data_IF_066172885431
#
_entry.id   IF_066172885431
#
_cell.length_a   1.000
_cell.length_b   1.000
_cell.length_c   1.000
_cell.angle_alpha   90.00
_cell.angle_beta   90.00
_cell.angle_gamma   90.00
#
_symmetry.space_group_name_H-M   'P 1'
#
loop_
_entity.id
_entity.type
_entity.pdbx_description
1 polymer ?
#
# COMPACT_ATOMS: atom_id res chain seq x y z
N UNK A 1 35.00 -11.82 -38.80
CA UNK A 1 35.04 -12.16 -37.40
C UNK A 1 34.90 -11.29 -36.26
N UNK A 2 36.23 -10.60 -35.96
CA UNK A 2 36.45 -9.45 -35.14
C UNK A 2 35.24 -8.66 -34.68
N UNK A 3 35.25 -8.30 -35.73
CA UNK A 3 33.68 -7.00 -35.54
C UNK A 3 32.67 -7.31 -34.50
N UNK A 4 32.29 -8.37 -35.65
CA UNK A 4 30.86 -9.06 -35.12
C UNK A 4 31.45 -9.91 -33.49
N UNK A 5 32.68 -10.08 -32.89
CA UNK A 5 32.52 -9.97 -31.65
C UNK A 5 32.36 -9.05 -30.40
N UNK A 6 33.02 -8.23 -30.76
CA UNK A 6 33.18 -6.45 -30.50
C UNK A 6 31.68 -6.10 -30.17
N UNK A 7 30.66 -6.40 -31.22
CA UNK A 7 29.57 -6.04 -31.25
C UNK A 7 28.58 -7.01 -30.27
N UNK A 8 29.08 -7.87 -30.45
CA UNK A 8 27.94 -8.89 -29.50
C UNK A 8 28.36 -8.65 -27.95
N UNK A 9 29.79 -8.30 -27.79
CA UNK A 9 30.28 -8.27 -26.22
C UNK A 9 29.58 -6.42 -25.87
N UNK A 10 29.41 -5.69 -27.25
CA UNK A 10 29.06 -3.77 -26.99
C UNK A 10 27.40 -4.47 -26.22
N UNK A 11 26.83 -4.91 -27.37
CA UNK A 11 25.22 -5.31 -26.92
C UNK A 11 25.25 -6.49 -25.84
N UNK A 12 25.90 -7.15 -24.99
CA UNK A 12 26.11 -7.80 -23.87
C UNK A 12 26.39 -7.25 -23.12
N UNK A 13 27.21 -5.81 -22.84
CA UNK A 13 27.31 -5.16 -21.77
C UNK A 13 26.30 -3.96 -21.69
N UNK A 14 25.74 -3.54 -22.41
CA UNK A 14 24.34 -2.75 -22.31
C UNK A 14 23.49 -3.03 -21.66
N UNK A 15 22.95 -4.89 -22.56
CA UNK A 15 22.05 -5.32 -21.32
C UNK A 15 22.16 -5.26 -20.33
N UNK A 16 23.56 -5.96 -19.72
CA UNK A 16 23.99 -5.88 -17.96
C UNK A 16 23.80 -4.70 -17.66
N UNK A 17 24.14 -3.54 -18.30
CA UNK A 17 23.98 -2.21 -17.98
C UNK A 17 22.16 -1.67 -17.22
N UNK A 18 22.01 -1.94 -18.47
CA UNK A 18 20.39 -1.58 -18.46
C UNK A 18 19.59 -2.23 -17.62
N UNK A 19 20.31 -3.83 -17.50
CA UNK A 19 18.80 -4.68 -15.90
C UNK A 19 19.81 -3.77 -14.79
N UNK A 20 21.21 -3.89 -14.53
CA UNK A 20 21.52 -2.69 -13.21
C UNK A 20 21.26 -1.69 -12.95
N UNK A 21 20.93 -1.12 -14.20
CA UNK A 21 20.30 0.62 -13.50
C UNK A 21 18.77 0.23 -13.40
N UNK A 22 18.00 -0.52 -14.44
CA UNK A 22 16.43 -0.85 -13.82
C UNK A 22 15.85 -1.73 -12.59
N UNK A 23 17.12 -2.32 -11.81
CA UNK A 23 17.43 -3.08 -10.98
C UNK A 23 17.47 -1.80 -9.42
N UNK A 24 18.39 -1.22 -10.02
CA UNK A 24 18.43 -0.12 -9.02
C UNK A 24 17.09 0.47 -8.88
N UNK A 25 16.79 1.36 -9.92
CA UNK A 25 15.87 2.10 -10.06
C UNK A 25 13.79 1.55 -9.40
N UNK A 26 13.93 0.07 -8.89
CA UNK A 26 12.85 -0.50 -9.12
C UNK A 26 13.00 -0.61 -7.61
N UNK A 27 13.96 -1.18 -6.79
CA UNK A 27 14.26 -1.91 -5.67
C UNK A 27 15.09 -0.93 -4.85
N UNK A 28 15.89 -0.15 -5.65
CA UNK A 28 17.36 0.16 -4.55
C UNK A 28 17.25 1.82 -4.53
N UNK A 29 16.78 2.82 -6.00
CA UNK A 29 16.67 4.43 -4.93
C UNK A 29 15.28 4.43 -4.67
N UNK A 30 14.86 5.79 -4.45
CA UNK A 30 14.15 5.81 -3.11
C UNK A 30 12.90 5.75 -3.49
N UNK A 31 12.14 5.98 -2.30
CA UNK A 31 11.26 5.19 -2.18
C UNK A 31 10.08 5.76 -1.16
N UNK A 32 9.84 7.25 -1.62
CA UNK A 32 8.85 8.04 -0.52
C UNK A 32 9.11 9.29 -0.58
N UNK A 33 8.48 9.75 -0.27
CA UNK A 33 8.46 11.31 0.54
C UNK A 33 9.11 11.45 1.83
N UNK A 34 9.69 12.54 1.76
CA UNK A 34 10.07 12.51 3.60
C UNK A 34 9.25 12.63 4.76
N UNK A 35 9.78 11.67 5.48
CA UNK A 35 8.85 11.79 6.68
C UNK A 35 9.06 13.46 7.68
N UNK A 36 7.62 13.14 7.91
CA UNK A 36 7.27 13.74 8.95
C UNK A 36 7.45 13.54 10.14
N UNK A 37 7.74 14.53 10.94
CA UNK A 37 7.78 14.14 12.25
C UNK A 37 6.17 13.49 13.19
N UNK A 38 6.61 13.14 14.06
CA UNK A 38 5.36 12.35 15.29
C UNK A 38 4.91 13.05 15.58
N UNK A 39 3.26 13.30 15.35
CA UNK A 39 2.72 14.48 16.18
C UNK A 39 0.79 13.47 16.42
N UNK A 40 0.27 14.21 17.31
CA UNK A 40 -1.55 13.52 17.50
C UNK A 40 -1.78 14.08 16.09
N UNK A 41 -3.20 13.54 15.61
CA UNK A 41 -3.73 13.58 14.41
C UNK A 41 -4.73 15.41 14.61
N UNK A 42 -4.61 16.01 14.21
CA UNK A 42 -5.31 17.49 13.93
C UNK A 42 -6.98 17.25 13.28
N UNK A 43 -7.28 18.15 13.44
CA UNK A 43 -9.27 17.66 13.67
C UNK A 43 -9.21 18.57 11.84
N UNK A 44 -10.06 17.66 11.35
CA UNK A 44 -9.91 18.00 9.77
C UNK A 44 -9.16 17.08 9.31
N UNK A 45 -9.03 17.62 7.75
CA UNK A 45 -7.98 16.80 6.82
C UNK A 45 -6.58 17.24 7.00
N UNK A 46 -5.93 16.49 7.08
CA UNK A 46 -4.43 16.63 7.16
C UNK A 46 -3.65 15.13 6.87
N UNK A 47 -2.39 15.27 6.67
CA UNK A 47 -1.40 13.88 6.31
C UNK A 47 -0.19 14.28 7.04
N UNK A 48 0.00 12.71 7.30
CA UNK A 48 1.36 12.20 7.45
C UNK A 48 2.64 11.90 7.00
N UNK A 49 3.56 11.21 7.11
CA UNK A 49 4.68 10.78 6.27
C UNK A 49 5.22 9.77 7.46
N UNK A 50 5.42 8.79 6.96
CA UNK A 50 6.24 7.61 7.85
C UNK A 50 6.68 6.60 7.25
N UNK A 51 7.49 5.57 7.88
CA UNK A 51 8.19 4.84 6.85
C UNK A 51 6.94 3.57 7.36
N UNK A 52 7.16 3.25 5.76
CA UNK A 52 5.75 2.19 5.02
C UNK A 52 6.49 0.17 6.15
N UNK A 53 7.58 0.50 6.01
CA UNK A 53 8.15 -0.93 6.98
C UNK A 53 8.94 -0.79 8.28
N UNK A 54 8.56 -1.68 9.41
CA UNK A 54 9.55 -1.62 10.53
C UNK A 54 10.57 -1.91 10.06
N UNK A 55 11.25 -2.38 9.46
CA UNK A 55 12.56 -2.83 9.29
C UNK A 55 13.39 -1.88 8.52
N UNK A 56 12.71 -0.73 7.80
CA UNK A 56 13.50 -0.05 7.01
C UNK A 56 13.10 1.44 6.99
N UNK A 57 13.53 2.57 7.07
CA UNK A 57 13.35 4.37 6.67
C UNK A 57 13.24 4.64 4.94
N UNK A 58 13.62 3.10 4.29
CA UNK A 58 13.75 3.53 3.23
C UNK A 58 12.72 4.00 1.92
N UNK A 59 11.82 3.27 2.65
CA UNK A 59 10.16 2.88 1.74
C UNK A 59 9.26 3.79 2.87
N UNK A 60 9.13 5.03 2.35
CA UNK A 60 7.93 5.84 3.47
C UNK A 60 6.74 5.79 2.56
N UNK A 61 5.84 6.19 3.02
CA UNK A 61 3.81 6.12 2.95
C UNK A 61 3.68 7.89 2.87
N UNK A 62 2.60 8.23 2.32
CA UNK A 62 2.18 9.68 3.08
C UNK A 62 0.89 8.99 3.35
N UNK A 63 0.24 9.48 4.44
CA UNK A 63 -1.36 9.00 4.92
C UNK A 63 -2.12 10.26 4.92
N UNK A 64 -2.98 10.29 4.38
CA UNK A 64 -4.03 11.35 4.12
C UNK A 64 -4.82 10.85 5.44
N UNK A 65 -5.23 11.60 6.36
CA UNK A 65 -6.25 11.94 7.55
C UNK A 65 -7.83 13.03 7.33
N UNK A 66 -8.62 12.28 7.77
CA UNK A 66 -9.60 13.06 7.97
C UNK A 66 -10.04 12.90 9.24
N UNK A 67 -10.46 13.84 10.50
CA UNK A 67 -10.44 13.85 12.30
C UNK A 67 -11.80 14.16 12.10
N UNK A 68 -12.76 13.80 12.57
CA UNK A 68 -13.88 14.13 12.64
C UNK A 68 -14.14 15.50 14.18
N UNK A 69 -14.41 16.89 14.23
CA UNK A 69 -14.43 17.19 15.08
C UNK A 69 -14.76 16.66 16.62
N UNK A 70 -15.89 15.63 16.45
CA UNK A 70 -16.62 15.20 18.02
C UNK A 70 -16.31 13.45 17.40
N UNK A 71 -15.13 13.26 16.73
CA UNK A 71 -14.66 11.96 16.41
C UNK A 71 -13.66 11.51 17.78
N UNK A 72 -13.97 10.04 18.64
CA UNK A 72 -13.20 9.83 20.14
C UNK A 72 -13.03 8.11 19.45
N UNK A 73 -11.91 7.74 20.41
CA UNK A 73 -11.36 6.56 19.90
C UNK A 73 -12.82 5.34 20.01
N UNK A 74 -14.15 5.41 20.48
CA UNK A 74 -14.91 4.80 20.37
C UNK A 74 -15.41 4.67 19.07
N UNK A 75 -15.43 5.60 17.81
CA UNK A 75 -15.92 5.38 17.31
C UNK A 75 -15.32 4.74 15.83
N UNK A 76 -15.63 4.85 14.81
CA UNK A 76 -15.05 4.03 13.85
C UNK A 76 -13.61 4.67 13.14
N UNK A 77 -12.76 3.84 12.72
CA UNK A 77 -12.11 4.01 11.41
C UNK A 77 -12.48 3.41 10.45
N UNK A 78 -12.18 4.10 9.33
CA UNK A 78 -11.90 3.82 7.74
C UNK A 78 -10.88 3.74 7.31
N UNK A 79 -10.02 3.20 6.51
CA UNK A 79 -9.42 2.99 6.23
C UNK A 79 -9.84 2.93 4.05
N UNK A 80 -9.77 4.20 3.71
CA UNK A 80 -9.67 4.28 2.20
C UNK A 80 -8.79 4.11 1.06
N UNK A 81 -8.75 2.71 0.42
CA UNK A 81 -8.21 2.51 -0.82
C UNK A 81 -8.61 3.00 -2.06
N UNK A 82 -7.52 3.83 -2.07
CA UNK A 82 -7.12 4.46 -4.58
C UNK A 82 -7.76 3.42 -4.85
N UNK A 83 -8.34 4.21 -6.45
CA UNK A 83 -7.99 3.33 -7.85
C UNK A 83 -6.66 2.95 -7.94
N UNK A 84 -6.71 2.87 -9.33
CA UNK A 84 -5.45 3.08 -10.48
C UNK A 84 -4.85 4.24 -10.49
N UNK A 85 -5.59 5.35 -10.09
CA UNK A 85 -5.29 6.74 -10.37
C UNK A 85 -4.30 6.98 -9.15
N UNK A 86 -4.08 6.68 -8.16
CA UNK A 86 -3.15 6.64 -7.40
C UNK A 86 -3.73 7.73 -6.45
N UNK A 87 -4.53 8.48 -6.51
CA UNK A 87 -5.29 9.87 -5.88
C UNK A 87 -6.10 9.41 -4.13
N UNK A 88 -5.37 9.21 -3.51
CA UNK A 88 -5.96 8.66 -2.18
C UNK A 88 -6.37 10.26 -1.62
N UNK A 89 -5.94 11.17 -1.78
CA UNK A 89 -6.57 12.50 -1.35
C UNK A 89 -7.51 12.81 -1.35
N UNK A 90 -7.92 12.75 -3.39
CA UNK A 90 -9.22 12.59 -3.56
C UNK A 90 -10.37 11.85 -3.10
N UNK A 91 -10.18 10.36 -2.98
CA UNK A 91 -10.87 9.36 -2.26
C UNK A 91 -11.25 9.75 -1.06
N UNK A 92 -9.85 10.09 -0.11
CA UNK A 92 -10.15 10.77 1.24
C UNK A 92 -11.77 12.20 1.14
N UNK A 93 -11.50 12.72 0.41
CA UNK A 93 -12.36 13.99 0.33
C UNK A 93 -14.23 13.54 -0.08
N UNK A 94 -14.01 12.65 -0.90
CA UNK A 94 -15.11 12.01 -1.33
C UNK A 94 -16.03 11.52 -0.12
N UNK A 95 -14.98 11.14 0.43
CA UNK A 95 -15.70 10.55 2.28
C UNK A 95 -16.07 11.71 3.15
N UNK A 96 -15.05 12.54 2.98
CA UNK A 96 -15.29 13.62 4.15
C UNK A 96 -16.82 14.15 4.39
N UNK A 97 -18.00 14.49 3.89
CA UNK A 97 -18.94 14.65 4.55
C UNK A 97 -19.86 13.56 5.19
N UNK A 98 -19.26 11.95 4.56
CA UNK A 98 -20.47 11.44 5.29
C UNK A 98 -19.27 11.40 6.94
N UNK A 99 -17.95 11.15 6.44
CA UNK A 99 -16.98 10.80 7.65
C UNK A 99 -17.22 12.01 9.24
N UNK A 100 -17.37 13.38 8.49
CA UNK A 100 -17.60 14.33 9.47
C UNK A 100 -19.63 13.24 10.57
N UNK A 101 -20.51 13.44 9.50
CA UNK A 101 -22.15 13.16 9.99
C UNK A 101 -21.63 12.16 10.77
N UNK A 102 -20.87 10.93 10.57
CA UNK A 102 -21.02 10.06 11.25
C UNK A 102 -19.85 9.68 12.40
N UNK A 103 -19.03 10.56 12.24
CA UNK A 103 -17.81 10.46 13.73
C UNK A 103 -16.96 9.45 12.82
N UNK A 104 -16.34 9.30 11.48
CA UNK A 104 -15.66 8.41 11.25
C UNK A 104 -13.80 8.55 10.87
N UNK A 105 -13.03 8.18 11.57
CA UNK A 105 -11.94 8.78 11.04
C UNK A 105 -11.39 8.18 10.00
N UNK A 106 -11.31 8.94 9.18
CA UNK A 106 -10.60 8.60 7.47
C UNK A 106 -9.27 8.53 7.27
N UNK A 107 -8.66 7.22 6.90
CA UNK A 107 -7.16 7.04 6.42
C UNK A 107 -7.23 6.44 4.91
N UNK A 108 -6.22 7.45 4.46
CA UNK A 108 -6.18 6.90 3.37
C UNK A 108 -4.82 6.87 2.62
N UNK A 109 -4.03 5.46 2.70
CA UNK A 109 -2.52 5.28 2.14
C UNK A 109 -2.67 6.08 0.73
N UNK A 110 -1.27 6.68 0.64
CA UNK A 110 -1.28 7.19 -1.15
C UNK A 110 -0.13 6.04 -1.39
N UNK A 111 -0.31 4.95 -1.88
CA UNK A 111 0.32 3.84 -2.25
C UNK A 111 0.86 4.56 -3.57
N UNK A 112 1.58 6.11 -3.97
CA UNK A 112 1.93 7.01 -5.63
C UNK A 112 2.68 6.32 -6.34
N UNK A 113 2.74 6.23 -7.87
CA UNK A 113 3.69 5.39 -8.82
C UNK A 113 4.47 5.97 -8.86
N UNK A 114 5.13 6.73 -8.32
CA UNK A 114 5.95 7.44 -8.46
C UNK A 114 7.55 6.45 -7.73
N UNK A 115 7.06 5.54 -6.01
CA UNK A 115 7.37 5.11 -5.35
C UNK A 115 6.86 3.99 -5.44
N UNK A 116 6.05 3.59 -5.34
CA UNK A 116 5.41 2.16 -5.66
C UNK A 116 5.23 1.58 -7.20
N UNK A 117 6.28 1.65 -7.89
CA UNK A 117 6.44 1.43 -9.50
C UNK A 117 5.85 0.34 -10.39
N UNK A 118 5.95 -0.97 -9.83
CA UNK A 118 5.68 -2.11 -10.16
C UNK A 118 4.16 -1.79 -10.07
N UNK A 119 3.84 -1.42 -11.21
CA UNK A 119 2.12 -1.14 -10.93
C UNK A 119 1.18 -1.96 -10.49
N UNK A 120 0.68 -3.64 -10.52
CA UNK A 120 -0.13 -4.31 -9.94
C UNK A 120 0.29 -4.95 -8.64
N UNK A 121 1.88 -4.82 -8.90
CA UNK A 121 2.60 -5.93 -7.46
C UNK A 121 2.64 -4.81 -6.36
N UNK A 122 3.31 -3.90 -6.64
CA UNK A 122 3.48 -3.01 -5.37
C UNK A 122 2.24 -2.18 -4.91
N UNK A 123 1.31 -2.94 -5.18
CA UNK A 123 -0.29 -2.30 -4.59
C UNK A 123 -1.19 -3.40 -4.58
N UNK A 124 -1.85 -3.24 -5.99
CA UNK A 124 -3.16 -4.77 -5.86
C UNK A 124 -2.70 -5.34 -5.53
N UNK A 125 -1.64 -6.19 -5.46
CA UNK A 125 -1.31 -7.53 -5.56
C UNK A 125 -0.13 -7.63 -4.33
N UNK A 126 -0.42 -6.45 -3.48
CA UNK A 126 0.41 -6.60 -2.12
C UNK A 126 1.69 -6.69 -2.06
N UNK A 127 2.20 -6.64 -2.74
CA UNK A 127 3.73 -6.87 -2.27
C UNK A 127 4.13 -8.56 -2.15
N UNK A 128 3.36 -9.33 -2.55
CA UNK A 128 3.73 -10.70 -2.10
C UNK A 128 4.94 -11.43 -2.70
N UNK A 129 4.94 -10.67 -4.42
CA UNK A 129 5.87 -11.77 -4.96
C UNK A 129 6.89 -10.56 -5.44
N UNK A 130 8.19 -10.52 -5.89
CA UNK A 130 9.16 -9.73 -6.12
C UNK A 130 8.95 -9.84 -7.83
N UNK A 131 9.31 -8.70 -8.36
CA UNK A 131 9.60 -8.72 -10.07
C UNK A 131 9.69 -10.39 -11.01
N UNK A 132 10.81 -11.14 -9.99
CA UNK A 132 11.08 -12.37 -10.69
C UNK A 132 10.22 -13.18 -10.65
N UNK A 133 9.08 -13.11 -9.60
CA UNK A 133 8.42 -14.20 -9.26
C UNK A 133 8.53 -14.75 -7.51
N UNK A 134 9.71 -13.99 -6.85
CA UNK A 134 10.25 -15.14 -5.37
C UNK A 134 9.28 -14.38 -4.85
N UNK A 135 8.55 -15.10 -3.67
CA UNK A 135 8.33 -14.70 -2.73
C UNK A 135 8.56 -13.70 -1.43
N UNK A 136 7.83 -12.60 -1.39
CA UNK A 136 8.53 -11.60 -0.21
C UNK A 136 8.09 -12.52 1.39
N UNK A 137 8.73 -11.99 2.06
CA UNK A 137 8.26 -11.98 3.18
C UNK A 137 7.19 -11.29 3.66
N UNK A 138 6.29 -11.62 4.56
CA UNK A 138 5.21 -10.46 4.98
C UNK A 138 5.41 -9.00 5.71
N UNK A 139 6.37 -9.23 6.29
CA UNK A 139 7.03 -7.74 6.50
C UNK A 139 7.30 -6.68 5.94
N UNK A 140 7.44 -7.12 4.21
CA UNK A 140 7.13 -6.02 3.05
C UNK A 140 6.18 -6.19 2.15
N UNK A 141 4.92 -7.17 2.55
CA UNK A 141 3.80 -6.95 2.07
C UNK A 141 2.97 -5.48 2.30
N UNK A 142 2.54 -5.09 0.73
CA UNK A 142 1.85 -3.46 0.91
C UNK A 142 0.59 -3.86 1.90
N UNK A 143 0.09 -4.99 2.07
CA UNK A 143 -0.63 -4.95 3.40
C UNK A 143 -0.40 -4.81 4.72
N UNK A 144 1.14 -5.28 5.38
CA UNK A 144 1.46 -4.88 6.48
C UNK A 144 1.63 -3.41 6.32
N UNK A 145 1.40 -2.58 5.49
CA UNK A 145 1.54 -1.39 5.72
C UNK A 145 0.28 -0.80 6.12
N UNK A 146 -0.70 -1.48 5.77
CA UNK A 146 -1.77 -1.19 6.73
C UNK A 146 -1.74 -1.39 8.21
N UNK A 147 -1.55 -2.61 8.53
CA UNK A 147 -1.04 -3.15 10.17
C UNK A 147 -0.02 -1.32 10.50
N UNK A 148 1.23 -1.15 10.10
CA UNK A 148 1.71 -0.40 10.21
C UNK A 148 1.24 0.82 10.87
N UNK A 149 0.50 1.51 9.96
CA UNK A 149 -0.42 2.79 9.63
C UNK A 149 -1.43 2.73 11.06
N UNK A 150 -1.71 1.75 11.53
CA UNK A 150 -2.58 1.23 12.57
C UNK A 150 -2.31 1.64 13.59
N UNK A 151 -0.84 0.79 13.63
CA UNK A 151 0.20 0.75 15.03
C UNK A 151 0.86 2.14 15.10
N UNK A 152 1.38 2.88 13.93
CA UNK A 152 1.20 4.60 13.93
C UNK A 152 0.11 5.81 14.70
N UNK A 153 -1.25 5.19 14.36
CA UNK A 153 -2.25 6.01 14.85
C UNK A 153 -2.42 6.20 16.32
N UNK A 154 -2.35 4.26 16.77
CA UNK A 154 -2.43 4.27 18.19
C UNK A 154 -0.99 4.53 18.97
N UNK A 155 -0.03 4.81 18.14
CA UNK A 155 1.09 5.03 19.45
C UNK A 155 1.05 6.77 19.18
N UNK A 156 0.71 7.42 18.72
CA UNK A 156 1.20 8.40 17.99
C UNK A 156 -0.10 9.64 18.83
N UNK A 157 -0.99 9.47 19.59
CA UNK A 157 -2.09 9.53 19.29
C UNK A 157 -2.80 9.00 20.72
N UNK A 158 -1.86 8.04 21.46
CA UNK A 158 -2.46 7.63 22.64
C UNK A 158 -3.56 6.58 22.79
N UNK A 159 -3.89 6.31 21.24
CA UNK A 159 -5.47 5.22 21.21
C UNK A 159 -4.97 4.33 21.71
N UNK A 160 -6.43 3.29 21.72
CA UNK A 160 -6.05 1.88 22.03
C UNK A 160 -7.43 1.41 21.67
N UNK A 161 -7.28 1.71 20.08
CA UNK A 161 -8.22 0.67 19.03
C UNK A 161 -7.56 -0.64 18.90
N UNK A 162 -8.52 -1.35 18.64
CA UNK A 162 -8.02 -3.01 18.59
C UNK A 162 -8.27 -3.10 17.13
N UNK A 163 -9.59 -2.53 16.19
CA UNK A 163 -9.80 -2.95 14.88
C UNK A 163 -10.41 -1.56 14.12
N UNK A 164 -9.96 -1.90 12.32
CA UNK A 164 -10.58 -1.11 11.95
C UNK A 164 -11.31 -1.69 10.78
N UNK A 165 -12.07 -0.50 9.86
CA UNK A 165 -13.02 -0.93 8.73
C UNK A 165 -12.04 -1.11 7.33
N UNK A 166 -12.28 -1.51 6.29
CA UNK A 166 -11.40 -0.85 5.28
C UNK A 166 -12.46 -0.95 4.02
N UNK A 167 -12.18 -0.34 3.34
CA UNK A 167 -12.98 -0.03 1.87
C UNK A 167 -11.91 0.35 0.91
N UNK A 168 -12.11 -0.39 -0.47
CA UNK A 168 -11.56 -0.24 -1.67
C UNK A 168 -12.37 -0.05 -2.70
N UNK A 169 -12.31 0.76 -4.18
CA UNK A 169 -12.85 0.75 -5.35
C UNK A 169 -11.57 0.52 -6.18
N UNK A 170 -12.23 -0.20 -7.38
CA UNK A 170 -11.05 -0.61 -8.25
C UNK A 170 -10.13 -1.39 -8.17
N UNK A 171 -8.97 -0.52 -8.24
CA UNK A 171 -7.28 -1.57 -7.95
C UNK A 171 -7.68 -1.58 -6.02
N UNK A 172 -8.37 -0.44 -5.14
CA UNK A 172 -8.48 -0.48 -3.73
C UNK A 172 -9.28 -2.16 -4.02
N UNK A 173 -10.18 -2.03 -4.05
CA UNK A 173 -11.13 -3.36 -4.43
C UNK A 173 -10.44 -4.47 -4.27
N UNK A 174 -9.51 -4.52 -5.32
CA UNK A 174 -8.40 -5.86 -5.66
C UNK A 174 -7.07 -6.09 -4.30
N UNK A 175 -6.83 -5.11 -3.82
CA UNK A 175 -6.31 -5.18 -2.93
C UNK A 175 -6.87 -5.66 -1.15
N UNK A 176 -8.05 -4.67 -0.83
CA UNK A 176 -8.76 -5.30 -0.27
C UNK A 176 -9.27 -6.41 0.06
N UNK A 177 -9.65 -7.16 -1.22
CA UNK A 177 -10.10 -8.74 -1.83
C UNK A 177 -8.92 -9.38 -0.94
N UNK A 178 -7.83 -9.41 -1.42
CA UNK A 178 -6.45 -9.87 -1.84
C UNK A 178 -5.99 -10.13 -0.22
N UNK A 179 -6.01 -9.01 0.61
CA UNK A 179 -5.23 -8.54 1.99
C UNK A 179 -6.21 -9.99 2.84
N UNK A 180 -7.29 -9.59 2.75
CA UNK A 180 -8.48 -11.01 3.83
C UNK A 180 -8.11 -12.06 2.94
N UNK A 181 -7.78 -12.29 2.12
CA UNK A 181 -7.47 -14.02 1.41
C UNK A 181 -5.58 -14.26 2.33
N UNK A 182 -5.08 -13.36 2.05
CA UNK A 182 -3.65 -13.40 2.40
C UNK A 182 -3.71 -13.17 3.82
N UNK A 183 -3.85 -12.55 4.67
CA UNK A 183 -3.55 -12.03 5.73
C UNK A 183 -4.51 -11.85 6.87
N UNK A 184 -5.22 -12.94 7.11
CA UNK A 184 -6.15 -13.27 7.90
C UNK A 184 -6.49 -12.66 9.01
N UNK A 185 -4.76 -12.43 10.14
CA UNK A 185 -5.05 -12.24 11.64
C UNK A 185 -4.75 -10.40 11.11
N UNK A 186 -5.00 -9.74 9.55
CA UNK A 186 -5.20 -8.40 10.07
C UNK A 186 -6.66 -7.93 10.73
N UNK A 187 -6.56 -6.81 11.84
CA UNK A 187 -7.08 -5.81 12.64
C UNK A 187 -8.47 -5.29 11.75
N UNK A 188 -8.89 -6.18 10.83
CA UNK A 188 -10.01 -5.99 9.94
C UNK A 188 -11.42 -6.34 10.40
N UNK A 189 -12.46 -5.04 11.11
CA UNK A 189 -13.81 -5.02 11.43
C UNK A 189 -14.97 -5.45 10.46
N UNK A 190 -14.42 -4.81 9.27
CA UNK A 190 -15.13 -4.99 8.10
C UNK A 190 -14.41 -4.44 6.79
N UNK A 191 -14.76 -5.15 5.95
CA UNK A 191 -14.18 -5.40 4.58
C UNK A 191 -15.15 -4.95 3.54
N UNK A 192 -14.91 -3.94 2.74
CA UNK A 192 -15.42 -3.92 1.23
C UNK A 192 -14.65 -3.57 0.37
N UNK A 193 -15.06 -4.52 -1.11
CA UNK A 193 -14.33 -4.36 -1.93
C UNK A 193 -14.96 -4.25 -3.28
N UNK A 194 -15.04 -3.03 -3.72
CA UNK A 194 -16.13 -2.44 -4.23
C UNK A 194 -15.44 -2.62 -5.81
N UNK A 195 -16.32 -3.00 -7.22
CA UNK A 195 -15.95 -2.47 -8.55
C UNK A 195 -14.45 -3.46 -8.62
N UNK A 196 -14.20 -4.50 -8.14
CA UNK A 196 -12.36 -5.05 -8.56
C UNK A 196 -12.23 -4.85 -9.81
N UNK A 197 -11.44 -4.75 -10.20
CA UNK A 197 -11.40 -5.26 -11.65
C UNK A 197 -10.97 -6.62 -12.36
N UNK A 198 -9.98 -7.37 -10.87
CA UNK A 198 -9.84 -8.98 -10.54
C UNK A 198 -10.10 -9.76 -9.80
N UNK A 199 -10.57 -10.61 -9.08
CA UNK A 199 -11.07 -11.33 -8.01
C UNK A 199 -9.73 -12.51 -8.13
N UNK A 200 -8.87 -12.91 -7.02
CA UNK A 200 -8.70 -13.93 -6.18
C UNK A 200 -9.77 -15.26 -6.23
N UNK A 201 -9.59 -16.30 -6.32
CA UNK A 201 -9.72 -16.87 -6.26
C UNK A 201 -9.61 -17.89 -4.85
N UNK A 202 -10.25 -18.51 -3.98
CA UNK A 202 -9.82 -19.37 -2.37
C UNK A 202 -9.51 -20.67 -3.17
N UNK A 203 -8.72 -20.66 -4.26
CA UNK A 203 -7.70 -22.15 -4.11
C UNK A 203 -6.55 -21.71 -4.58
N UNK A 204 -5.66 -22.77 -3.71
CA UNK A 204 -4.48 -23.20 -3.75
C UNK A 204 -4.14 -24.03 -4.91
N UNK A 205 -4.83 -24.46 -5.92
CA UNK A 205 -4.35 -24.64 -7.61
C UNK A 205 -3.99 -23.58 -8.29
N UNK A 206 -4.74 -22.33 -8.10
CA UNK A 206 -5.18 -21.66 -8.95
C UNK A 206 -3.70 -20.55 -8.39
N UNK A 207 -2.64 -20.06 -8.92
CA UNK A 207 -1.58 -19.34 -8.50
C UNK A 207 -1.70 -17.89 -8.34
N UNK A 208 -1.05 -17.25 -7.33
CA UNK A 208 -1.11 -16.03 -6.95
C UNK A 208 -0.96 -15.02 -8.15
N UNK A 209 -2.06 -13.79 -8.36
CA UNK A 209 -2.82 -13.27 -7.85
C UNK A 209 -4.12 -13.68 -8.05
N UNK A 210 -4.35 -14.72 -8.48
CA UNK A 210 -5.38 -14.81 -9.08
C UNK A 210 -6.44 -16.19 -8.45
N UNK A 211 -5.28 -17.17 -7.67
CA UNK A 211 -6.21 -17.80 -6.43
C UNK A 211 -4.96 -17.71 -5.27
N UNK A 212 -4.93 -18.53 -4.46
CA UNK A 212 -4.33 -18.23 -3.35
C UNK A 212 -2.92 -19.84 -3.21
N UNK A 213 -2.41 -20.03 -4.34
CA UNK A 213 -1.56 -20.54 -4.54
C UNK A 213 -0.28 -19.75 -4.47
N UNK A 214 0.61 -19.86 -3.66
CA UNK A 214 1.67 -19.38 -3.79
C UNK A 214 2.95 -19.62 -3.68
#
# INVERSE_FOLDING_TARGET
>A
MKIIKWFGLSVSLLTVIILILGYLYLYVLPTGPEKTPVRPLSVGKDSFVMSAYQHTDRKTIRVWTYKPAQWTPKDSVLFVMHGMGRNAEDYLDAWSDIAERKRILLVAPEFASQFYRVITNDYQEGNLKSFFGWSNPESEWAFTVIENIFDRLNTANDFDLDEYNIFGHSAGGQFVQRMILMKPNARIKTAIAGNAGTYSFVDKAVPYPYGIGT
#
